data_IF_619818913865
#
_entry.id   IF_619818913865
#
_cell.length_a   1.000
_cell.length_b   1.000
_cell.length_c   1.000
_cell.angle_alpha   90.00
_cell.angle_beta   90.00
_cell.angle_gamma   90.00
#
_symmetry.space_group_name_H-M   'P 1'
#
loop_
_entity.id
_entity.type
_entity.pdbx_description
1 polymer ?
#
# COMPACT_ATOMS: atom_id res chain seq x y z
N UNK A 1 37.70 -1.89 12.50
CA UNK A 1 38.56 -0.11 12.84
C UNK A 1 37.24 0.64 12.07
N UNK A 2 36.49 1.16 12.77
CA UNK A 2 35.25 2.30 12.12
C UNK A 2 34.68 2.33 13.43
N UNK A 3 34.82 2.94 14.30
CA UNK A 3 34.21 3.56 15.42
C UNK A 3 34.36 5.00 16.22
N UNK A 4 35.09 5.90 14.99
CA UNK A 4 35.15 7.45 15.12
C UNK A 4 34.49 8.24 14.63
N UNK A 5 32.94 7.97 13.88
CA UNK A 5 32.67 9.12 13.29
C UNK A 5 30.72 9.25 13.30
N UNK A 6 30.40 8.58 14.69
CA UNK A 6 29.10 9.41 15.16
C UNK A 6 29.49 9.99 16.76
N UNK A 7 30.28 9.94 17.25
CA UNK A 7 30.37 11.13 18.74
C UNK A 7 30.60 12.65 18.58
N UNK A 8 30.49 13.10 17.40
CA UNK A 8 30.52 14.68 17.43
C UNK A 8 29.29 15.21 16.76
N UNK A 9 28.50 14.72 16.94
CA UNK A 9 27.02 15.25 16.60
C UNK A 9 25.50 15.24 17.48
N UNK A 10 26.32 14.40 18.86
CA UNK A 10 25.30 14.75 19.67
C UNK A 10 25.74 15.07 21.28
N UNK A 11 25.11 16.25 21.69
CA UNK A 11 25.74 17.04 22.45
C UNK A 11 25.52 15.64 24.12
N UNK A 12 26.22 15.89 25.17
CA UNK A 12 26.42 15.25 26.42
C UNK A 12 25.76 14.42 26.99
N UNK A 13 24.18 14.66 26.77
CA UNK A 13 23.32 13.60 27.54
C UNK A 13 21.83 13.50 26.77
N UNK A 14 22.91 12.32 26.11
CA UNK A 14 22.33 10.98 25.18
C UNK A 14 23.21 10.09 26.06
N UNK A 15 21.77 9.36 27.25
CA UNK A 15 22.52 8.31 27.72
C UNK A 15 22.01 6.98 26.94
N UNK A 16 23.39 6.80 26.72
CA UNK A 16 23.48 5.29 25.43
C UNK A 16 22.18 4.32 25.85
N UNK A 17 20.65 4.26 24.91
CA UNK A 17 19.47 3.40 25.24
C UNK A 17 21.23 2.35 24.33
N UNK A 18 21.36 1.29 25.52
CA UNK A 18 21.89 -0.19 24.76
C UNK A 18 20.79 -0.72 24.51
N UNK A 19 20.91 -1.05 22.31
CA UNK A 19 20.14 -1.61 21.96
C UNK A 19 19.65 -3.18 22.66
N UNK A 20 18.54 -3.48 22.70
CA UNK A 20 17.85 -4.69 22.87
C UNK A 20 18.33 -5.43 22.33
N UNK A 21 19.06 -6.43 22.99
CA UNK A 21 19.40 -7.79 21.77
C UNK A 21 17.99 -7.96 20.38
N UNK A 22 18.08 -8.03 19.41
CA UNK A 22 17.13 -8.36 18.45
C UNK A 22 16.77 -9.63 18.98
N UNK A 23 16.14 -9.74 19.16
CA UNK A 23 15.74 -11.33 19.29
C UNK A 23 15.26 -11.79 18.31
N UNK A 24 15.83 -13.23 17.60
CA UNK A 24 15.72 -13.10 16.27
C UNK A 24 14.39 -13.78 16.09
N UNK A 25 13.99 -12.78 15.39
CA UNK A 25 12.53 -12.89 15.15
C UNK A 25 12.13 -14.40 14.27
N UNK A 26 11.61 -15.58 15.03
CA UNK A 26 11.27 -16.88 14.64
C UNK A 26 10.41 -16.66 13.21
N UNK A 27 11.15 -16.80 12.04
CA UNK A 27 10.58 -17.09 10.61
C UNK A 27 8.80 -17.67 10.96
N UNK A 28 8.21 -17.18 10.51
CA UNK A 28 6.29 -17.72 10.79
C UNK A 28 6.50 -18.33 9.30
N UNK A 29 7.12 -19.79 9.44
CA UNK A 29 7.11 -20.59 7.40
C UNK A 29 5.76 -20.52 7.26
N UNK A 30 4.67 -19.95 8.07
CA UNK A 30 3.18 -20.76 7.93
C UNK A 30 2.84 -19.46 7.05
N UNK A 31 3.22 -18.51 6.56
CA UNK A 31 3.04 -17.32 5.94
C UNK A 31 3.76 -17.06 4.91
N UNK A 32 2.72 -16.99 3.67
CA UNK A 32 3.93 -17.00 2.76
C UNK A 32 3.42 -15.15 2.10
N UNK A 33 4.26 -14.04 1.84
CA UNK A 33 3.94 -13.35 2.00
C UNK A 33 4.69 -12.90 0.09
N UNK A 34 3.83 -11.84 -0.70
CA UNK A 34 4.58 -11.52 -1.55
C UNK A 34 4.23 -9.76 -1.84
N UNK A 35 5.31 -9.77 -2.40
CA UNK A 35 5.20 -8.13 -2.69
C UNK A 35 4.39 -7.92 -4.39
N UNK A 36 3.91 -7.55 -5.14
CA UNK A 36 3.89 -7.49 -6.36
C UNK A 36 4.04 -5.76 -6.88
N UNK A 37 4.59 -5.90 -7.72
CA UNK A 37 4.74 -4.45 -8.48
C UNK A 37 4.23 -4.36 -9.83
N UNK A 38 2.60 -4.17 -10.17
CA UNK A 38 2.63 -4.38 -11.69
C UNK A 38 2.93 -3.10 -12.25
N UNK A 39 3.27 -2.00 -12.12
CA UNK A 39 4.14 -0.94 -12.51
C UNK A 39 4.84 0.09 -11.72
N UNK A 40 5.67 0.67 -12.63
CA UNK A 40 6.11 1.39 -11.91
C UNK A 40 5.73 2.97 -12.48
N UNK A 41 4.73 3.16 -13.10
CA UNK A 41 4.09 4.46 -13.92
C UNK A 41 3.43 4.35 -12.77
N UNK A 42 2.91 5.76 -12.37
CA UNK A 42 2.23 7.02 -11.98
C UNK A 42 1.44 7.67 -12.52
N UNK A 43 0.13 7.74 -12.37
CA UNK A 43 -0.81 9.10 -12.49
C UNK A 43 -0.38 10.11 -11.51
N UNK A 44 0.40 10.27 -10.55
CA UNK A 44 0.71 11.21 -9.99
C UNK A 44 2.34 12.03 -9.96
N UNK A 45 2.52 12.91 -9.49
CA UNK A 45 3.49 13.76 -9.40
C UNK A 45 3.91 14.15 -8.21
N UNK A 46 4.20 13.36 -7.43
CA UNK A 46 4.85 13.58 -5.65
C UNK A 46 5.93 14.64 -5.96
N UNK A 47 5.78 15.57 -5.19
CA UNK A 47 7.00 16.41 -5.31
C UNK A 47 8.29 15.41 -3.94
N UNK A 48 8.10 14.54 -2.93
CA UNK A 48 8.69 14.31 -2.27
C UNK A 48 9.05 12.90 -2.75
N UNK A 49 8.56 11.75 -4.35
CA UNK A 49 8.44 10.82 -4.12
C UNK A 49 9.85 10.42 -5.12
N UNK A 50 10.46 9.66 -4.12
CA UNK A 50 11.75 9.04 -4.74
C UNK A 50 12.27 8.34 -6.36
N UNK A 51 10.68 7.70 -6.52
CA UNK A 51 10.72 7.10 -7.50
C UNK A 51 10.39 7.80 -9.37
N UNK A 52 11.23 7.55 -10.26
CA UNK A 52 11.07 8.08 -11.54
C UNK A 52 9.98 7.82 -12.42
N UNK A 53 9.45 6.99 -11.84
CA UNK A 53 8.27 6.48 -12.51
C UNK A 53 8.27 6.05 -13.59
N UNK A 54 8.91 5.28 -14.12
CA UNK A 54 9.16 5.12 -15.85
C UNK A 54 7.97 4.31 -16.17
N UNK A 55 7.42 4.22 -17.44
CA UNK A 55 6.27 3.66 -18.09
C UNK A 55 6.29 2.23 -18.01
N UNK A 56 7.36 1.59 -17.40
CA UNK A 56 7.50 0.25 -17.31
C UNK A 56 6.46 -0.68 -16.69
N UNK A 57 5.40 -1.55 -16.71
CA UNK A 57 4.59 -2.46 -16.65
C UNK A 57 5.07 -3.97 -16.48
N UNK A 58 4.68 -4.87 -16.24
CA UNK A 58 5.07 -6.15 -15.46
C UNK A 58 4.75 -6.92 -17.37
N UNK A 59 5.78 -7.17 -17.88
CA UNK A 59 4.87 -7.71 -18.97
C UNK A 59 4.14 -9.59 -18.95
N UNK A 60 3.55 -9.99 -20.06
CA UNK A 60 3.15 -11.44 -19.73
C UNK A 60 3.67 -12.04 -19.17
N UNK A 61 4.85 -12.61 -19.76
CA UNK A 61 6.06 -13.41 -19.52
C UNK A 61 6.39 -13.14 -18.24
N UNK A 62 6.34 -12.21 -17.38
CA UNK A 62 6.80 -11.38 -16.24
C UNK A 62 5.81 -12.76 -15.15
N UNK A 63 4.51 -12.03 -15.36
CA UNK A 63 3.28 -12.31 -14.84
C UNK A 63 3.08 -13.56 -14.79
N UNK A 64 2.92 -14.44 -16.12
CA UNK A 64 3.35 -15.97 -16.10
C UNK A 64 4.16 -16.88 -15.05
N UNK A 65 5.54 -16.37 -14.81
CA UNK A 65 6.31 -17.01 -13.94
C UNK A 65 5.92 -16.94 -12.69
N UNK A 66 5.69 -15.00 -12.63
CA UNK A 66 4.82 -14.98 -10.64
C UNK A 66 3.63 -15.83 -10.70
N UNK A 67 2.75 -16.51 -11.31
CA UNK A 67 1.63 -17.18 -10.99
C UNK A 67 1.74 -18.57 -11.14
N UNK A 68 2.83 -18.85 -11.89
CA UNK A 68 3.42 -20.23 -11.95
C UNK A 68 4.28 -20.40 -9.99
N UNK A 69 4.91 -19.68 -9.95
CA UNK A 69 5.71 -19.67 -8.47
C UNK A 69 4.58 -19.19 -7.60
N UNK A 70 3.84 -18.67 -7.52
CA UNK A 70 2.95 -18.53 -6.53
C UNK A 70 1.79 -19.96 -6.21
N UNK A 71 1.62 -20.32 -7.79
CA UNK A 71 0.78 -21.58 -7.50
C UNK A 71 1.58 -22.94 -6.84
N UNK A 72 2.82 -22.88 -6.96
CA UNK A 72 3.65 -23.77 -6.53
C UNK A 72 4.22 -23.56 -4.74
N UNK A 73 4.15 -22.29 -4.28
CA UNK A 73 4.46 -21.89 -3.14
C UNK A 73 2.84 -21.94 -1.75
N UNK A 74 1.44 -21.10 -2.52
CA UNK A 74 0.62 -20.76 -1.90
C UNK A 74 0.29 -22.17 -1.31
N UNK A 75 0.13 -22.97 -1.70
CA UNK A 75 -0.27 -24.43 -0.71
C UNK A 75 0.26 -25.12 0.34
N UNK A 76 1.73 -24.74 0.34
CA UNK A 76 2.82 -25.07 1.30
C UNK A 76 2.43 -24.39 2.72
N UNK A 77 1.95 -23.51 2.88
CA UNK A 77 1.63 -22.23 3.60
C UNK A 77 -0.11 -22.75 4.72
N UNK A 78 -0.27 -22.07 5.53
CA UNK A 78 -1.50 -21.35 6.05
C UNK A 78 -2.26 -20.41 5.76
N UNK A 79 -1.62 -19.33 5.07
CA UNK A 79 -1.93 -18.32 4.97
C UNK A 79 -1.02 -17.69 3.86
N UNK A 80 -1.84 -16.71 3.00
CA UNK A 80 -0.93 -16.00 1.93
C UNK A 80 -1.54 -14.70 2.09
N UNK A 81 -0.48 -13.98 1.85
CA UNK A 81 -0.36 -12.07 2.03
C UNK A 81 0.04 -11.71 0.93
N UNK A 82 -0.39 -11.00 -0.16
CA UNK A 82 -0.82 -10.00 -0.98
C UNK A 82 -0.40 -8.75 -0.97
N UNK A 83 1.03 -8.44 -1.69
CA UNK A 83 0.62 -6.59 -1.24
C UNK A 83 1.01 -5.71 -3.02
N UNK A 84 0.34 -5.40 -2.83
CA UNK A 84 0.07 -4.28 -3.83
C UNK A 84 0.99 -3.16 -3.84
N UNK A 85 1.74 -2.86 -4.64
CA UNK A 85 2.78 -1.17 -4.92
C UNK A 85 3.47 -1.10 -5.63
N UNK A 86 3.85 -0.14 -6.32
CA UNK A 86 4.49 0.34 -7.52
C UNK A 86 4.50 1.83 -7.67
N UNK A 87 4.38 2.54 -8.23
CA UNK A 87 3.71 3.78 -8.66
C UNK A 87 2.41 3.76 -8.32
N UNK A 88 1.58 3.32 -8.91
CA UNK A 88 0.17 3.52 -8.73
C UNK A 88 -0.56 2.01 -9.48
N UNK A 89 -0.51 1.14 -8.40
CA UNK A 89 -0.77 -0.16 -9.07
C UNK A 89 -2.35 -0.31 -9.71
N UNK A 90 -3.47 0.40 -9.33
CA UNK A 90 -4.38 0.52 -10.04
C UNK A 90 -4.38 1.22 -11.77
N UNK A 91 -3.47 1.46 -12.15
CA UNK A 91 -3.17 1.72 -13.23
C UNK A 91 -3.18 0.07 -14.59
N UNK A 92 -2.76 -0.84 -13.82
CA UNK A 92 -2.69 -2.01 -14.18
C UNK A 92 -3.54 -2.80 -13.13
N UNK A 93 -5.21 -2.57 -13.33
CA UNK A 93 -6.17 -2.80 -12.50
C UNK A 93 -6.46 -4.87 -12.79
N UNK A 94 -6.04 -4.88 -14.30
CA UNK A 94 -6.42 -6.07 -14.80
C UNK A 94 -5.92 -6.99 -14.54
N UNK A 95 -4.15 -6.80 -14.31
CA UNK A 95 -3.01 -7.83 -13.52
C UNK A 95 -3.41 -7.87 -12.31
N UNK A 96 -3.84 -6.68 -11.55
CA UNK A 96 -4.45 -7.19 -10.10
C UNK A 96 -5.53 -7.67 -10.07
N UNK A 97 -6.36 -7.77 -10.96
CA UNK A 97 -7.47 -8.67 -10.55
C UNK A 97 -7.26 -9.90 -11.09
N UNK A 98 -6.72 -10.01 -12.01
CA UNK A 98 -6.21 -11.81 -12.42
C UNK A 98 -5.67 -12.66 -11.68
N UNK A 99 -4.54 -11.85 -10.76
CA UNK A 99 -3.02 -12.47 -10.00
C UNK A 99 -4.18 -12.72 -8.59
N UNK A 100 -5.36 -12.14 -7.89
CA UNK A 100 -5.75 -11.75 -6.96
C UNK A 100 -6.68 -12.80 -7.14
N UNK A 101 -7.63 -13.13 -7.93
CA UNK A 101 -8.54 -14.44 -8.58
C UNK A 101 -8.09 -15.61 -8.81
N UNK A 102 -6.88 -15.87 -9.57
CA UNK A 102 -6.04 -16.32 -9.77
C UNK A 102 -5.42 -17.36 -7.41
N UNK A 103 -5.57 -16.50 -6.95
CA UNK A 103 -4.82 -17.01 -5.77
C UNK A 103 -6.32 -17.30 -4.89
N UNK A 104 -7.22 -16.47 -4.68
CA UNK A 104 -8.58 -17.09 -4.58
C UNK A 104 -9.29 -18.65 -4.83
N UNK A 105 -8.92 -18.93 -6.47
CA UNK A 105 -9.19 -20.00 -6.51
C UNK A 105 -8.29 -21.43 -6.01
N UNK A 106 -6.99 -21.09 -5.44
CA UNK A 106 -6.02 -21.85 -4.93
C UNK A 106 -6.33 -21.94 -3.85
N UNK A 107 -6.98 -21.22 -2.81
CA UNK A 107 -7.71 -20.89 -1.27
C UNK A 107 -8.50 -22.27 -1.41
N UNK A 108 -9.52 -21.71 -2.38
CA UNK A 108 -10.71 -22.86 -2.30
C UNK A 108 -10.53 -24.29 -2.81
N UNK A 109 -9.09 -24.24 -3.50
CA UNK A 109 -8.54 -25.55 -3.72
C UNK A 109 -8.21 -26.26 -2.32
N UNK A 110 -7.22 -25.68 -1.60
CA UNK A 110 -6.11 -25.87 -0.81
C UNK A 110 -6.34 -25.52 0.63
N UNK A 111 -7.39 -24.52 0.72
CA UNK A 111 -7.98 -24.32 1.96
C UNK A 111 -6.94 -23.12 2.96
N UNK A 112 -5.51 -22.52 2.77
CA UNK A 112 -5.15 -21.35 3.26
C UNK A 112 -5.98 -20.57 3.44
N UNK A 113 -5.35 -19.57 4.44
CA UNK A 113 -6.20 -17.95 4.14
C UNK A 113 -5.49 -17.05 3.36
N UNK A 114 -6.59 -16.33 2.89
CA UNK A 114 -5.99 -15.28 1.84
C UNK A 114 -6.16 -13.98 2.12
N UNK A 115 -5.05 -12.82 2.00
CA UNK A 115 -5.97 -11.61 2.44
C UNK A 115 -4.62 -10.85 1.31
N UNK A 116 -5.21 -9.36 0.72
CA UNK A 116 -4.53 -8.85 0.24
C UNK A 116 -4.67 -6.98 0.71
N UNK A 117 -3.70 -6.81 0.25
CA UNK A 117 -3.46 -5.34 0.71
C UNK A 117 -2.56 -4.06 -0.50
N UNK A 118 -3.40 -3.37 -0.58
CA UNK A 118 -3.10 -2.01 -1.49
C UNK A 118 -2.31 -0.84 -1.07
N UNK A 119 -1.11 -0.39 -1.57
CA UNK A 119 -0.96 1.36 -1.18
C UNK A 119 -1.45 1.60 -2.92
N UNK A 120 -1.88 2.71 -2.79
CA UNK A 120 -2.47 3.64 -3.63
C UNK A 120 -2.36 4.91 -3.46
N UNK A 121 -2.78 5.73 -4.55
CA UNK A 121 -2.88 7.07 -4.22
C UNK A 121 -4.43 7.59 -4.21
N UNK A 122 -5.64 6.87 -4.24
CA UNK A 122 -6.68 6.27 -4.30
C UNK A 122 -7.66 6.92 -5.32
N UNK A 123 -7.07 7.92 -6.31
CA UNK A 123 -7.60 9.08 -7.16
C UNK A 123 -8.62 8.13 -8.38
N UNK A 124 -8.13 6.77 -8.68
CA UNK A 124 -8.67 5.98 -9.54
C UNK A 124 -10.00 4.92 -8.72
N UNK A 125 -9.46 4.95 -7.65
CA UNK A 125 -10.65 3.80 -6.76
C UNK A 125 -12.09 4.38 -6.57
N UNK A 126 -12.81 4.16 -7.46
CA UNK A 126 -14.17 4.52 -7.42
C UNK A 126 -14.96 3.38 -7.01
N UNK A 127 -16.00 3.50 -6.36
CA UNK A 127 -17.09 2.37 -5.79
C UNK A 127 -17.23 1.22 -6.58
N UNK A 128 -17.12 1.36 -8.09
CA UNK A 128 -16.89 0.16 -8.69
C UNK A 128 -15.64 -0.67 -8.59
N UNK A 129 -14.73 0.01 -8.72
CA UNK A 129 -13.58 -0.90 -8.85
C UNK A 129 -13.07 -1.33 -7.55
N UNK A 130 -13.80 -0.59 -6.18
CA UNK A 130 -13.27 -1.05 -4.98
C UNK A 130 -13.83 -2.29 -4.84
N UNK A 131 -15.15 -2.51 -5.19
CA UNK A 131 -16.08 -3.43 -5.14
C UNK A 131 -15.79 -4.65 -5.77
N UNK A 132 -15.03 -4.61 -6.82
CA UNK A 132 -14.32 -6.03 -7.70
C UNK A 132 -13.11 -5.83 -6.93
N UNK A 133 -12.18 -5.10 -6.37
CA UNK A 133 -11.21 -5.78 -5.64
C UNK A 133 -11.56 -6.15 -4.11
N UNK A 134 -12.69 -5.82 -3.38
CA UNK A 134 -13.42 -6.85 -2.09
C UNK A 134 -13.21 -7.85 -2.91
N UNK A 135 -14.51 -8.16 -4.00
CA UNK A 135 -14.28 -9.55 -4.14
C UNK A 135 -12.97 -10.25 -4.64
N UNK A 136 -12.30 -9.53 -5.61
CA UNK A 136 -10.95 -10.45 -5.45
C UNK A 136 -10.11 -10.70 -3.94
N UNK A 137 -10.35 -10.27 -3.11
CA UNK A 137 -9.83 -10.68 -1.32
C UNK A 137 -9.05 -9.26 -0.98
N UNK A 138 -9.16 -8.24 -1.88
CA UNK A 138 -8.07 -6.79 -1.25
C UNK A 138 -9.04 -6.17 -0.66
N UNK A 139 -8.69 -6.15 0.50
CA UNK A 139 -9.49 -5.60 1.93
C UNK A 139 -8.65 -4.62 2.71
N UNK A 140 -7.77 -4.28 2.68
CA UNK A 140 -6.71 -3.63 3.45
C UNK A 140 -6.19 -2.54 2.44
N UNK A 141 -6.35 -1.17 2.67
CA UNK A 141 -5.41 0.01 1.69
C UNK A 141 -5.08 0.80 2.96
N UNK A 142 -3.81 1.35 1.79
CA UNK A 142 -3.20 2.80 2.79
C UNK A 142 -3.41 3.67 1.49
N UNK A 143 -3.91 4.55 2.00
CA UNK A 143 -4.06 5.88 1.25
C UNK A 143 -3.23 7.04 1.63
N UNK A 144 -2.58 7.64 0.62
CA UNK A 144 -2.13 8.92 1.50
C UNK A 144 -2.89 10.47 0.73
N UNK A 145 -2.83 11.23 2.07
CA UNK A 145 -3.74 12.20 2.43
C UNK A 145 -2.53 13.52 3.10
N UNK A 146 -1.92 14.41 2.33
CA UNK A 146 -1.72 15.10 2.92
C UNK A 146 -1.72 17.02 3.26
N UNK A 147 -3.59 16.63 3.50
CA UNK A 147 -4.14 17.89 4.22
C UNK A 147 -4.33 18.70 3.15
N UNK A 148 -3.97 20.26 3.52
CA UNK A 148 -4.31 21.37 3.16
C UNK A 148 -2.98 21.54 1.51
N UNK A 149 -1.98 20.90 2.04
CA UNK A 149 -0.69 21.35 0.87
C UNK A 149 -1.14 20.19 -0.25
N UNK A 150 -1.94 19.02 -0.32
CA UNK A 150 -2.34 17.58 -0.97
C UNK A 150 -1.86 18.03 -2.57
N UNK A 151 -2.48 18.74 -3.03
CA UNK A 151 -2.59 19.52 -4.60
C UNK A 151 -1.43 19.77 -4.66
N UNK A 152 -0.54 20.51 -3.82
CA UNK A 152 0.81 21.02 -4.09
C UNK A 152 2.05 19.96 -4.29
N UNK A 153 2.15 18.84 -3.04
CA UNK A 153 2.59 17.86 -2.80
C UNK A 153 2.62 16.51 -3.82
N UNK A 154 1.24 16.46 -4.37
CA UNK A 154 0.51 15.53 -5.04
C UNK A 154 -0.15 15.44 -6.13
N UNK A 155 0.50 16.58 -7.18
CA UNK A 155 -0.26 16.84 -7.93
C UNK A 155 -0.90 15.41 -9.25
N UNK A 156 -1.36 15.34 -10.06
CA UNK A 156 -1.86 14.59 -11.10
C UNK A 156 -1.00 15.04 -12.22
N UNK A 157 -0.26 14.32 -12.51
CA UNK A 157 0.48 14.28 -13.99
C UNK A 157 0.07 15.37 -15.36
N UNK A 158 -1.07 15.33 -15.10
CA UNK A 158 -1.54 17.17 -15.98
C UNK A 158 -1.84 18.14 -14.91
N UNK A 159 -1.17 18.09 -14.41
CA UNK A 159 -0.58 19.67 -13.23
C UNK A 159 -2.07 19.62 -12.35
N UNK A 160 -3.57 19.03 -12.68
CA UNK A 160 -4.69 19.16 -11.80
C UNK A 160 -4.61 18.79 -10.16
N UNK A 161 -5.45 19.38 -9.89
CA UNK A 161 -5.33 19.04 -8.43
C UNK A 161 -5.89 17.36 -7.88
N UNK A 162 -5.97 16.89 -6.97
CA UNK A 162 -6.05 15.27 -6.62
C UNK A 162 -6.59 14.92 -5.66
N UNK A 163 -6.53 15.65 -4.72
CA UNK A 163 -7.76 16.02 -3.42
C UNK A 163 -9.17 15.66 -3.34
N UNK A 164 -9.79 16.40 -3.91
CA UNK A 164 -11.25 16.29 -3.70
C UNK A 164 -12.17 15.28 -4.31
N UNK A 165 -11.13 14.66 -5.84
CA UNK A 165 -11.50 13.66 -6.51
C UNK A 165 -11.36 12.20 -5.39
N UNK A 166 -10.55 11.85 -4.43
CA UNK A 166 -9.80 11.17 -3.43
C UNK A 166 -10.84 11.33 -2.27
N UNK A 167 -11.02 12.40 -2.03
CA UNK A 167 -12.21 12.82 -0.76
C UNK A 167 -13.78 12.02 -0.90
N UNK A 168 -14.06 12.31 -2.42
CA UNK A 168 -15.32 12.02 -2.69
C UNK A 168 -15.29 10.62 -3.25
N UNK A 169 -14.16 9.63 -3.54
CA UNK A 169 -14.07 8.81 -3.59
C UNK A 169 -14.27 7.86 -2.26
N UNK A 170 -13.21 8.38 -1.16
CA UNK A 170 -13.16 7.31 0.19
C UNK A 170 -14.90 7.98 0.74
N UNK A 171 -15.81 8.98 0.55
CA UNK A 171 -17.19 9.69 0.85
C UNK A 171 -18.09 8.42 0.51
N UNK A 172 -18.06 7.91 -0.74
CA UNK A 172 -18.49 6.49 -1.37
C UNK A 172 -18.25 5.89 -1.09
N UNK A 173 -16.72 5.45 -0.57
CA UNK A 173 -16.39 4.05 0.20
C UNK A 173 -17.19 4.54 1.46
N UNK A 174 -17.24 4.74 2.07
CA UNK A 174 -17.42 4.88 3.81
C UNK A 174 -19.26 4.63 3.73
N UNK A 175 -20.06 4.60 2.33
CA UNK A 175 -21.55 4.41 2.55
C UNK A 175 -21.41 3.27 2.13
N UNK A 176 -20.84 2.50 1.99
CA UNK A 176 -20.99 1.10 1.64
C UNK A 176 -21.25 0.10 3.00
N UNK A 177 -22.88 -0.63 2.93
CA UNK A 177 -22.80 -1.56 3.60
C UNK A 177 -22.39 -2.11 4.39
N UNK A 178 -21.29 -2.34 6.03
CA UNK A 178 -20.55 -2.95 6.86
C UNK A 178 -20.59 -4.34 6.57
N UNK A 179 -22.18 -4.60 6.35
CA UNK A 179 -22.74 -6.30 6.72
C UNK A 179 -22.53 -6.77 5.49
N UNK A 180 -22.15 -6.14 3.89
CA UNK A 180 -21.34 -6.83 2.70
C UNK A 180 -19.88 -6.95 2.44
N UNK A 181 -19.47 -5.68 3.21
CA UNK A 181 -17.71 -5.43 3.06
C UNK A 181 -17.61 -4.74 3.88
N UNK A 182 -16.18 -6.08 4.54
CA UNK A 182 -15.41 -5.98 5.70
C UNK A 182 -13.94 -4.98 5.23
N UNK A 183 -13.66 -3.94 5.35
CA UNK A 183 -12.37 -3.98 4.49
C UNK A 183 -11.91 -2.26 5.94
N UNK A 184 -10.33 -2.19 5.50
CA UNK A 184 -9.60 -1.25 5.98
C UNK A 184 -9.45 -0.55 5.38
N UNK A 185 -9.18 0.78 5.63
CA UNK A 185 -8.68 1.99 5.26
C UNK A 185 -7.97 2.74 6.59
N UNK A 186 -6.19 2.77 5.76
CA UNK A 186 -5.04 3.41 6.29
C UNK A 186 -5.33 4.82 5.57
N UNK A 187 -5.15 5.85 6.34
CA UNK A 187 -4.75 7.05 5.67
C UNK A 187 -3.37 7.37 6.52
N UNK A 188 -2.40 7.73 5.31
CA UNK A 188 -1.72 8.10 5.76
C UNK A 188 -1.11 9.34 5.47
N UNK A 189 -0.48 10.31 6.09
CA UNK A 189 -0.40 11.84 6.02
C UNK A 189 1.71 11.70 5.76
N UNK A 190 2.41 12.60 5.14
CA UNK A 190 3.61 12.70 4.48
C UNK A 190 3.94 14.38 5.60
N UNK A 191 5.16 14.39 6.59
CA UNK A 191 5.33 15.31 7.07
C UNK A 191 6.33 16.24 6.42
N UNK A 192 6.09 17.30 6.03
CA UNK A 192 7.04 18.28 5.25
C UNK A 192 7.86 19.13 6.35
N UNK A 193 9.61 19.54 6.07
CA UNK A 193 9.82 20.48 6.48
C UNK A 193 9.02 21.59 6.61
N UNK A 194 8.58 22.12 7.38
CA UNK A 194 7.41 23.58 7.75
C UNK A 194 6.03 23.45 7.48
N UNK A 195 5.80 21.90 7.76
CA UNK A 195 4.40 21.63 7.99
C UNK A 195 4.41 21.68 9.42
N UNK A 196 3.73 22.89 10.13
CA UNK A 196 3.60 23.36 11.58
C UNK A 196 1.34 23.12 11.72
N UNK A 197 0.48 22.78 11.10
CA UNK A 197 -0.45 22.44 11.44
C UNK A 197 -0.75 20.91 10.75
N UNK A 198 -1.18 20.46 12.04
CA UNK A 198 -1.36 19.41 12.04
C UNK A 198 -3.05 18.86 12.65
N UNK A 199 -3.69 19.98 12.19
CA UNK A 199 -5.49 20.31 12.70
C UNK A 199 -6.33 19.90 11.97
N UNK A 200 -5.61 18.86 10.39
CA UNK A 200 -6.19 18.46 9.54
C UNK A 200 -6.38 17.13 10.39
N UNK A 201 -5.96 16.90 11.02
CA UNK A 201 -5.38 14.90 11.75
C UNK A 201 -6.57 15.05 12.47
N UNK A 202 -6.75 15.94 13.31
CA UNK A 202 -7.50 15.63 14.29
C UNK A 202 -9.15 15.76 13.81
N UNK A 203 -9.63 16.13 12.58
CA UNK A 203 -10.69 16.08 11.45
C UNK A 203 -11.05 14.86 10.48
N UNK A 204 -9.97 14.27 10.79
CA UNK A 204 -10.14 12.91 10.02
C UNK A 204 -9.95 11.52 10.76
N UNK A 205 -10.30 11.34 12.05
CA UNK A 205 -10.43 10.46 13.13
C UNK A 205 -11.82 10.66 13.26
N UNK A 206 -12.51 9.18 12.98
CA UNK A 206 -13.97 9.15 13.53
C UNK A 206 -13.77 8.95 15.10
N UNK A 207 -14.27 10.08 16.12
CA UNK A 207 -14.57 9.58 17.31
C UNK A 207 -14.99 8.62 18.14
N UNK A 208 -14.41 8.18 18.96
CA UNK A 208 -15.31 6.57 19.20
C UNK A 208 -16.40 7.09 19.71
#
# INVERSE_FOLDING_TARGET
MMSGYISDCLGENFSCIQPKPILPQKFNWDVFMATLIPTEGCNFQCSYCHKNHPAASMTRDTLDQIEEYITAQAPRHKQVVLAWLGGEPILCKDTVLEVSEMIQNLQKQHGFQYTAKMTTNGYLLDEKLFRQFCQAGITSYQITLDGWNHDKTRPHVSGKGTLRTIIDNLVALSKLPPEEYSFHITLRRNLLAGDEDYSCLLYTSPSP
#
